data_IF_531714658443
#
_entry.id   IF_531714658443
#
_cell.length_a   1.000
_cell.length_b   1.000
_cell.length_c   1.000
_cell.angle_alpha   90.00
_cell.angle_beta   90.00
_cell.angle_gamma   90.00
#
_symmetry.space_group_name_H-M   'P 1'
#
loop_
_entity.id
_entity.type
_entity.pdbx_description
1 polymer ?
#
# COMPACT_ATOMS: atom_id res chain seq x y z
N UNK A 1 -11.61 24.38 27.07
CA UNK A 1 -11.30 23.57 26.60
C UNK A 1 -10.62 23.57 25.35
N UNK A 2 -9.74 22.94 25.47
CA UNK A 2 -8.88 22.48 24.32
C UNK A 2 -9.16 21.41 23.15
N UNK A 3 -9.28 21.94 22.34
CA UNK A 3 -9.73 20.37 21.05
C UNK A 3 -8.58 20.21 20.45
N UNK A 4 -8.79 19.00 20.21
CA UNK A 4 -7.38 18.38 19.48
C UNK A 4 -7.55 18.98 17.93
N UNK A 5 -6.40 19.05 17.41
CA UNK A 5 -6.44 19.61 15.92
C UNK A 5 -5.86 18.72 14.95
N UNK A 6 -6.68 18.15 13.82
CA UNK A 6 -6.29 17.33 13.24
C UNK A 6 -4.62 17.76 12.02
N UNK A 7 -4.15 18.51 12.48
CA UNK A 7 -2.73 19.48 11.78
C UNK A 7 -1.70 18.68 12.53
N UNK A 8 -2.18 18.66 14.00
CA UNK A 8 -0.92 18.43 15.01
C UNK A 8 -0.93 16.42 14.68
N UNK A 9 -1.43 16.05 14.50
CA UNK A 9 -1.89 14.71 14.10
C UNK A 9 -0.12 14.09 14.07
N UNK A 10 0.24 12.93 14.52
CA UNK A 10 1.25 12.76 14.31
C UNK A 10 1.25 10.82 14.37
N UNK A 11 2.11 10.33 13.24
CA UNK A 11 1.45 8.59 13.14
C UNK A 11 2.83 8.10 13.19
N UNK A 12 3.47 7.35 14.09
CA UNK A 12 4.51 6.57 14.46
C UNK A 12 4.23 5.15 14.47
N UNK A 13 5.46 4.77 13.14
CA UNK A 13 5.76 3.32 13.44
C UNK A 13 6.83 2.38 14.00
N UNK A 14 6.78 1.07 14.21
CA UNK A 14 7.44 0.87 14.22
C UNK A 14 7.62 -0.82 13.72
N UNK A 15 8.29 -1.47 13.45
CA UNK A 15 8.47 -3.16 13.31
C UNK A 15 8.29 -3.90 14.56
N UNK A 16 7.78 -4.73 14.27
CA UNK A 16 7.69 -5.91 15.59
C UNK A 16 8.76 -6.84 15.29
N UNK A 17 8.77 -7.42 16.39
CA UNK A 17 9.73 -8.97 16.68
C UNK A 17 8.74 -9.83 16.57
N UNK A 18 7.55 -10.07 17.26
CA UNK A 18 6.67 -10.93 17.43
C UNK A 18 5.42 -10.01 17.33
N UNK A 19 4.17 -10.40 16.75
CA UNK A 19 2.82 -9.81 16.75
C UNK A 19 2.38 -8.98 18.13
N UNK A 20 2.04 -7.30 17.46
CA UNK A 20 1.75 -6.28 18.67
C UNK A 20 2.97 -6.40 19.75
N UNK A 21 4.23 -6.56 19.43
CA UNK A 21 5.25 -5.84 20.34
C UNK A 21 6.26 -5.57 19.14
N UNK A 22 6.41 -4.45 19.41
CA UNK A 22 7.23 -3.38 19.25
C UNK A 22 9.16 -3.52 18.83
N UNK A 23 9.78 -3.63 17.97
CA UNK A 23 11.12 -3.88 18.00
C UNK A 23 12.08 -3.07 18.17
N UNK A 24 11.87 -1.70 18.82
CA UNK A 24 12.42 -0.53 19.46
C UNK A 24 13.29 0.36 18.41
N UNK A 25 12.96 0.35 16.97
CA UNK A 25 12.74 1.11 15.65
C UNK A 25 11.28 1.78 15.50
N UNK A 26 11.64 3.15 15.58
CA UNK A 26 10.22 4.27 15.30
C UNK A 26 10.62 4.95 14.21
N UNK A 27 9.77 4.89 13.38
CA UNK A 27 9.55 5.95 12.58
C UNK A 27 8.78 6.80 12.46
N UNK A 28 8.21 8.31 11.68
CA UNK A 28 7.40 9.01 11.67
C UNK A 28 7.10 9.02 10.02
N UNK A 29 6.13 8.81 10.29
CA UNK A 29 5.33 8.35 8.90
C UNK A 29 4.83 9.86 8.95
N UNK A 30 4.94 10.19 7.67
CA UNK A 30 4.12 11.75 6.99
C UNK A 30 2.97 10.98 6.06
N UNK A 31 1.69 11.93 6.56
CA UNK A 31 0.29 11.26 6.05
C UNK A 31 -0.41 12.39 5.50
N UNK A 32 -1.09 11.98 4.75
CA UNK A 32 -2.19 13.13 4.14
C UNK A 32 -3.37 13.27 4.64
N UNK A 33 -3.60 11.84 4.96
CA UNK A 33 -5.06 11.45 6.13
C UNK A 33 -4.61 10.06 6.48
N UNK A 34 -5.59 9.83 7.56
CA UNK A 34 -5.20 8.16 7.90
C UNK A 34 -6.96 8.34 9.11
N UNK A 35 -7.68 6.91 8.33
CA UNK A 35 -8.85 6.82 8.97
C UNK A 35 -8.36 5.30 10.34
N UNK A 36 -7.25 5.15 10.45
CA UNK A 36 -6.92 3.79 11.68
C UNK A 36 -8.35 4.06 13.00
N UNK A 37 -8.80 2.98 12.55
CA UNK A 37 -9.70 2.41 13.88
C UNK A 37 -9.88 1.10 14.86
N UNK A 38 -10.13 1.12 15.38
CA UNK A 38 -10.52 -0.14 16.63
C UNK A 38 -11.84 -0.99 15.89
N UNK A 39 -11.61 -1.97 15.41
CA UNK A 39 -12.87 -2.89 14.84
C UNK A 39 -13.64 -3.85 16.31
N UNK A 40 -14.15 -3.13 16.44
CA UNK A 40 -14.69 -4.15 18.55
C UNK A 40 -16.27 -4.67 18.17
N UNK A 41 -16.51 -6.08 17.54
CA UNK A 41 -17.50 -6.57 17.70
C UNK A 41 -17.96 -6.83 19.51
N UNK A 42 -19.12 -6.72 19.62
CA UNK A 42 -19.90 -7.52 20.86
C UNK A 42 -21.37 -8.10 20.26
N UNK A 43 -21.37 -8.92 21.13
CA UNK A 43 -22.80 -9.94 21.32
C UNK A 43 -23.44 -10.06 22.65
N UNK A 44 -24.79 -9.96 22.67
CA UNK A 44 -25.56 -9.83 23.37
C UNK A 44 -26.15 -10.62 23.72
N UNK A 45 -26.65 -11.13 25.18
CA UNK A 45 -27.09 -12.58 25.72
C UNK A 45 -28.41 -11.88 25.43
N UNK A 46 -29.21 -13.69 24.71
CA UNK A 46 -30.47 -14.10 24.68
C UNK A 46 -30.80 -14.57 25.77
N UNK A 47 -30.35 -14.48 26.61
CA UNK A 47 -31.38 -15.16 27.82
C UNK A 47 -32.20 -14.34 28.37
N UNK A 48 -33.68 -15.42 28.98
CA UNK A 48 -34.98 -14.94 29.03
C UNK A 48 -35.14 -14.23 30.42
N UNK A 49 -34.96 -13.17 31.13
CA UNK A 49 -34.85 -13.49 32.47
C UNK A 49 -36.98 -12.54 32.49
N UNK A 50 -37.03 -11.99 33.81
CA UNK A 50 -37.99 -11.65 34.24
C UNK A 50 -38.50 -10.76 33.63
N UNK A 51 -37.66 -9.78 32.93
CA UNK A 51 -37.43 -8.42 32.15
C UNK A 51 -37.58 -8.20 31.14
N UNK A 52 -37.71 -6.88 30.07
CA UNK A 52 -37.92 -6.84 28.85
C UNK A 52 -36.26 -6.35 28.21
N UNK A 53 -35.36 -5.97 29.25
CA UNK A 53 -34.27 -5.89 29.01
C UNK A 53 -33.35 -6.96 27.99
N UNK A 54 -31.97 -6.18 27.51
CA UNK A 54 -30.81 -6.94 27.44
C UNK A 54 -30.36 -7.06 28.52
N UNK A 55 -29.72 -8.44 28.82
CA UNK A 55 -29.13 -8.41 30.17
C UNK A 55 -27.70 -8.35 30.15
N UNK A 56 -27.23 -8.92 29.34
CA UNK A 56 -25.50 -8.50 29.05
C UNK A 56 -24.77 -7.96 27.73
N UNK A 57 -23.76 -7.41 27.23
CA UNK A 57 -23.53 -6.79 26.24
C UNK A 57 -21.69 -7.51 26.34
N UNK A 58 -20.86 -9.13 25.36
CA UNK A 58 -19.90 -8.69 26.29
C UNK A 58 -19.06 -8.96 24.36
N UNK A 59 -17.80 -7.90 24.77
CA UNK A 59 -16.88 -8.23 23.89
C UNK A 59 -16.10 -9.43 23.56
N UNK A 60 -16.44 -9.52 22.04
CA UNK A 60 -15.78 -11.05 21.41
C UNK A 60 -14.81 -11.19 20.67
N UNK A 61 -14.37 -9.78 20.01
CA UNK A 61 -13.36 -9.47 19.24
C UNK A 61 -12.88 -7.97 18.93
N UNK A 62 -11.66 -7.87 19.10
CA UNK A 62 -10.62 -7.05 19.00
C UNK A 62 -9.73 -6.32 17.80
N UNK A 63 -9.80 -6.04 17.17
CA UNK A 63 -8.95 -5.88 15.75
C UNK A 63 -8.63 -4.58 15.37
N UNK A 64 -8.12 -4.37 14.96
CA UNK A 64 -7.65 -2.67 13.88
C UNK A 64 -7.47 -3.05 12.34
N UNK A 65 -8.00 -1.64 12.39
CA UNK A 65 -7.95 -1.75 10.64
C UNK A 65 -8.34 -0.15 10.27
N UNK A 66 -8.08 0.15 8.86
CA UNK A 66 -8.00 1.22 8.46
C UNK A 66 -6.69 1.94 7.36
N UNK A 67 -6.69 2.60 6.70
CA UNK A 67 -6.11 3.28 5.87
C UNK A 67 -4.95 4.31 5.43
N UNK A 68 -3.63 4.60 5.45
CA UNK A 68 -3.20 5.25 5.40
C UNK A 68 -2.78 5.78 4.30
N UNK A 69 -3.03 7.26 3.88
CA UNK A 69 -2.98 8.06 2.83
C UNK A 69 -1.58 8.95 2.91
N UNK A 70 -0.81 8.94 2.15
CA UNK A 70 0.40 9.52 1.90
C UNK A 70 0.99 10.10 0.02
N UNK A 71 1.83 11.28 0.24
CA UNK A 71 2.29 11.43 -1.42
C UNK A 71 3.41 10.31 -1.04
N UNK A 72 3.76 10.02 -2.31
CA UNK A 72 4.80 8.79 -2.47
C UNK A 72 6.10 9.84 -2.73
N UNK A 73 7.09 9.10 -1.57
CA UNK A 73 8.62 9.75 -1.44
C UNK A 73 9.58 8.59 -1.19
N UNK A 74 10.69 8.97 -1.46
CA UNK A 74 11.80 8.10 -0.64
C UNK A 74 11.77 8.52 0.82
N UNK A 75 11.67 7.43 1.61
CA UNK A 75 11.64 7.35 3.10
C UNK A 75 11.30 5.79 3.80
N UNK A 76 12.30 5.96 4.50
CA UNK A 76 12.48 4.56 5.16
C UNK A 76 11.28 3.86 5.66
N UNK A 77 10.31 4.89 6.38
CA UNK A 77 8.86 4.21 6.25
C UNK A 77 8.17 3.63 5.40
N UNK A 78 7.78 4.11 4.34
CA UNK A 78 7.45 4.05 2.58
C UNK A 78 7.94 2.82 2.32
N UNK A 79 9.47 2.33 2.74
CA UNK A 79 10.00 1.44 1.61
C UNK A 79 9.80 0.14 3.12
N UNK A 80 9.87 0.19 3.94
CA UNK A 80 9.78 -0.88 4.75
C UNK A 80 8.29 -1.47 4.62
N UNK A 81 7.04 -0.35 4.58
CA UNK A 81 5.91 -0.80 4.39
C UNK A 81 5.90 -1.60 3.13
N UNK A 82 6.17 -1.27 1.96
CA UNK A 82 6.51 -1.80 1.02
C UNK A 82 7.06 -3.27 1.07
N UNK A 83 7.89 -3.31 1.89
CA UNK A 83 8.82 -4.52 2.39
C UNK A 83 7.77 -5.62 2.85
N UNK A 84 6.71 -5.01 3.62
CA UNK A 84 5.43 -5.99 4.54
C UNK A 84 4.98 -6.21 3.36
N UNK A 85 4.32 -5.68 2.66
CA UNK A 85 3.48 -5.47 1.53
C UNK A 85 3.35 -6.25 0.57
N UNK A 86 4.75 -6.99 0.16
CA UNK A 86 5.73 -7.89 -0.48
C UNK A 86 6.08 -9.32 0.17
N UNK A 87 5.67 -9.15 1.44
CA UNK A 87 5.89 -10.23 2.47
C UNK A 87 7.52 -10.61 2.08
N UNK A 88 8.55 -9.80 1.76
CA UNK A 88 10.04 -10.22 2.95
C UNK A 88 9.92 -9.65 3.61
N UNK A 89 11.59 -10.11 4.10
CA UNK A 89 11.77 -10.32 5.44
C UNK A 89 11.76 -8.90 5.69
N UNK A 90 11.32 -8.47 7.10
CA UNK A 90 11.24 -7.09 7.52
C UNK A 90 12.64 -6.62 7.37
N UNK A 91 12.92 -5.75 6.96
CA UNK A 91 14.15 -4.85 7.57
C UNK A 91 14.26 -3.96 8.71
N UNK A 92 14.68 -3.20 9.18
CA UNK A 92 15.07 -2.50 10.46
C UNK A 92 13.88 -0.99 9.70
N UNK A 93 13.42 -0.64 10.63
CA UNK A 93 12.73 0.61 10.13
C UNK A 93 12.98 1.90 9.77
N UNK A 94 15.02 1.84 9.94
CA UNK A 94 15.76 2.67 9.81
C UNK A 94 16.50 2.28 8.94
N UNK A 95 16.69 1.27 8.52
CA UNK A 95 17.45 0.71 6.60
C UNK A 95 16.85 0.98 5.64
N UNK A 96 15.39 0.94 5.44
CA UNK A 96 14.75 0.75 3.90
C UNK A 96 14.73 -0.44 3.18
N UNK A 97 14.57 -0.33 2.03
CA UNK A 97 14.93 -1.51 0.91
C UNK A 97 16.86 -0.96 0.68
N UNK A 98 17.18 -2.30 -0.03
CA UNK A 98 18.31 -2.10 0.00
C UNK A 98 18.41 -2.08 -1.82
N UNK A 99 19.01 -1.24 -2.12
CA UNK A 99 19.27 -0.48 -3.60
C UNK A 99 19.58 -1.80 -4.60
N UNK A 100 19.06 -1.67 -5.34
CA UNK A 100 18.69 -2.60 -6.75
C UNK A 100 18.66 -4.37 -6.46
N UNK A 101 17.88 -3.98 -4.88
CA UNK A 101 17.56 -5.33 -4.45
C UNK A 101 15.70 -5.97 -4.79
N UNK A 102 16.11 -7.54 -5.63
CA UNK A 102 14.34 -7.60 -5.80
C UNK A 102 13.72 -8.02 -5.08
N UNK A 103 12.34 -7.16 -4.68
CA UNK A 103 11.40 -7.45 -3.97
C UNK A 103 10.25 -7.86 -4.49
N UNK A 104 9.72 -9.37 -4.00
CA UNK A 104 8.83 -9.95 -5.11
C UNK A 104 7.91 -10.38 -3.93
N UNK A 105 6.78 -10.95 -3.98
CA UNK A 105 5.88 -11.66 -3.02
C UNK A 105 6.09 -12.94 -2.71
N UNK A 106 7.09 -12.54 -1.12
CA UNK A 106 6.88 -13.84 -0.81
C UNK A 106 6.15 -14.35 0.22
N UNK A 107 6.61 -14.97 1.50
CA UNK A 107 5.61 -15.35 1.95
C UNK A 107 6.08 -15.08 3.91
N UNK A 108 6.86 -14.15 3.88
CA UNK A 108 6.98 -13.67 5.01
C UNK A 108 6.74 -12.54 5.50
N UNK A 109 6.05 -12.75 6.74
CA UNK A 109 4.44 -11.61 7.08
C UNK A 109 5.29 -10.63 7.93
N UNK A 110 5.18 -9.09 7.89
CA UNK A 110 5.63 -8.61 8.41
C UNK A 110 4.94 -7.65 9.41
N UNK A 111 4.87 -7.24 10.44
CA UNK A 111 3.48 -6.73 11.06
C UNK A 111 4.52 -5.24 11.90
N UNK A 112 3.18 -4.44 12.18
CA UNK A 112 4.21 -2.70 12.72
C UNK A 112 3.03 -2.82 14.05
N UNK A 113 4.04 -2.28 14.88
CA UNK A 113 2.75 -1.09 15.92
C UNK A 113 2.53 0.10 15.24
N UNK A 114 1.13 0.47 15.58
CA UNK A 114 1.52 2.08 14.79
C UNK A 114 0.81 2.90 15.82
N UNK A 115 0.99 3.93 15.78
CA UNK A 115 0.63 5.06 17.01
C UNK A 115 0.19 6.10 16.78
N UNK A 116 -1.04 6.51 16.65
CA UNK A 116 -1.15 8.03 16.69
C UNK A 116 -1.67 8.81 17.53
N UNK A 117 -0.56 9.90 17.70
CA UNK A 117 -0.53 10.82 18.46
C UNK A 117 -1.38 11.96 17.97
N UNK A 118 -2.80 12.27 18.52
CA UNK A 118 -2.91 13.90 18.77
C UNK A 118 -2.71 14.73 19.67
N UNK A 119 -2.88 16.08 19.56
CA UNK A 119 -2.20 16.95 20.27
C UNK A 119 -3.57 18.18 20.30
N UNK A 120 -3.40 18.96 21.28
CA UNK A 120 -4.46 20.56 21.29
C UNK A 120 -3.05 21.52 21.33
N UNK A 121 -1.93 21.02 20.88
CA UNK A 121 -1.20 22.13 20.72
C UNK A 121 -0.35 23.12 22.08
N UNK A 122 -0.88 22.46 22.88
CA UNK A 122 -0.90 22.97 24.34
C UNK A 122 -0.37 22.08 25.33
N UNK A 123 -0.55 21.41 25.86
CA UNK A 123 0.01 20.43 26.55
C UNK A 123 -0.91 18.83 27.12
N UNK A 124 -1.76 18.66 26.37
CA UNK A 124 -2.53 17.66 26.39
C UNK A 124 -2.21 17.10 24.66
N UNK A 125 -1.77 15.90 25.31
CA UNK A 125 -1.29 14.70 23.61
C UNK A 125 -2.40 13.75 24.19
N UNK A 126 -3.17 13.12 23.25
CA UNK A 126 -3.78 11.48 23.14
C UNK A 126 -2.68 10.51 22.07
N UNK A 127 -2.37 9.46 22.70
CA UNK A 127 -2.37 8.80 22.11
C UNK A 127 -2.82 7.31 22.09
N UNK A 128 -2.97 6.90 20.48
CA UNK A 128 -3.90 5.74 20.37
C UNK A 128 -2.91 4.37 19.32
N UNK A 129 -2.20 3.73 20.34
CA UNK A 129 -1.56 2.15 20.02
C UNK A 129 -2.69 1.39 19.22
N UNK A 130 -1.95 0.58 17.76
CA UNK A 130 -2.62 -0.36 17.27
C UNK A 130 -1.51 -1.47 17.07
N UNK A 131 -1.73 -2.77 17.18
CA UNK A 131 -0.45 -3.68 17.35
C UNK A 131 -0.45 -4.66 16.75
N UNK A 132 -0.05 -5.56 15.53
CA UNK A 132 0.05 -6.59 14.91
C UNK A 132 -0.59 -5.37 13.33
N UNK A 133 -0.09 -4.47 13.03
CA UNK A 133 -0.76 -3.55 11.79
C UNK A 133 0.00 -4.62 10.66
N UNK A 134 -0.81 -5.29 9.59
CA UNK A 134 0.32 -5.93 8.62
C UNK A 134 -0.78 -5.06 7.66
N UNK A 135 0.64 -4.75 6.23
CA UNK A 135 -0.04 -4.26 5.29
C UNK A 135 -0.83 -4.92 4.39
N UNK A 136 -2.25 -4.60 4.20
CA UNK A 136 -3.37 -5.23 3.74
C UNK A 136 -3.20 -4.70 1.84
N UNK A 137 -3.24 -4.04 1.49
CA UNK A 137 -3.14 -3.08 0.34
C UNK A 137 -2.48 -2.18 0.07
N UNK A 138 -2.55 -1.95 -1.24
CA UNK A 138 -1.60 -0.58 -1.57
C UNK A 138 -2.92 -0.09 -3.13
N UNK A 139 -2.71 1.00 -2.87
CA UNK A 139 -3.25 1.82 -4.07
C UNK A 139 -2.03 2.84 -4.40
N UNK A 140 -1.72 2.68 -6.00
CA UNK A 140 -0.74 3.94 -6.18
C UNK A 140 -1.28 4.70 -7.14
N UNK A 141 -1.67 6.07 -7.51
CA UNK A 141 -1.83 6.98 -8.17
C UNK A 141 -1.23 7.76 -8.70
N UNK A 142 -1.28 7.97 -10.43
CA UNK A 142 -0.34 8.98 -10.53
C UNK A 142 -1.17 9.84 -11.82
N UNK A 143 -1.30 11.08 -11.89
CA UNK A 143 -2.03 11.65 -13.08
C UNK A 143 -1.29 12.58 -13.37
N UNK A 144 -1.21 13.29 -14.34
CA UNK A 144 -0.67 14.07 -15.12
C UNK A 144 -0.43 15.43 -14.26
N UNK A 145 0.41 15.66 -14.05
CA UNK A 145 0.51 17.39 -13.05
C UNK A 145 0.00 17.48 -11.59
N UNK A 146 0.30 15.99 -10.98
CA UNK A 146 0.15 15.74 -9.79
C UNK A 146 1.05 15.26 -8.94
N UNK A 147 0.72 15.05 -7.95
CA UNK A 147 1.96 14.06 -6.66
C UNK A 147 1.42 12.81 -7.15
N UNK A 148 2.38 11.85 -7.08
CA UNK A 148 1.94 10.40 -6.72
C UNK A 148 1.59 10.22 -5.64
N UNK A 149 0.39 9.67 -5.34
CA UNK A 149 -0.05 9.19 -3.82
C UNK A 149 -0.12 7.67 -3.69
N UNK A 150 -0.06 7.65 -2.43
CA UNK A 150 -0.17 6.17 -1.82
C UNK A 150 -1.08 5.73 -1.06
N UNK A 151 -2.00 5.21 -0.72
CA UNK A 151 -3.43 4.74 0.08
C UNK A 151 -2.71 3.26 0.32
N UNK A 152 -2.36 3.16 1.96
CA UNK A 152 -1.84 1.56 2.31
C UNK A 152 -2.80 1.15 3.54
N UNK A 153 -3.81 0.12 3.35
CA UNK A 153 -4.65 -0.52 4.07
C UNK A 153 -4.12 -1.46 5.62
N UNK A 154 -4.31 -1.20 6.53
CA UNK A 154 -4.32 -2.10 7.00
C UNK A 154 -4.93 -3.00 7.88
N UNK A 155 -4.10 -4.62 8.58
CA UNK A 155 -5.53 -5.12 9.25
C UNK A 155 -4.20 -5.31 10.56
N UNK A 156 -4.95 -5.31 11.58
CA UNK A 156 -4.47 -5.21 12.92
C UNK A 156 -4.98 -6.19 13.48
N UNK A 157 -4.06 -6.57 14.81
CA UNK A 157 -4.37 -7.91 15.61
C UNK A 157 -4.88 -7.50 16.83
N UNK A 158 -4.14 -6.46 17.09
CA UNK A 158 -4.72 -5.92 18.83
C UNK A 158 -5.04 -4.08 19.04
N UNK A 159 -5.86 -3.80 19.26
CA UNK A 159 -6.41 -2.57 19.95
C UNK A 159 -5.93 -2.21 21.17
N UNK A 160 -4.82 -1.10 21.83
CA UNK A 160 -4.98 -0.51 23.38
C UNK A 160 -6.13 0.31 23.33
N UNK A 161 -6.29 0.69 24.85
CA UNK A 161 -6.57 1.86 25.86
C UNK A 161 -5.57 3.47 25.32
N UNK A 162 -6.73 4.14 25.02
CA UNK A 162 -5.98 5.26 24.75
C UNK A 162 -5.61 5.73 26.13
N UNK A 163 -3.83 6.39 26.11
CA UNK A 163 -3.30 7.02 27.06
C UNK A 163 -2.81 8.47 26.56
N UNK A 164 -2.36 9.43 27.88
CA UNK A 164 -1.54 10.10 27.81
C UNK A 164 -0.74 10.48 27.91
N UNK A 165 0.33 9.16 27.35
CA UNK A 165 1.80 9.10 27.20
C UNK A 165 2.25 8.46 26.18
N UNK A 166 2.89 8.99 25.65
CA UNK A 166 3.69 8.12 24.36
C UNK A 166 4.28 6.57 24.59
N UNK A 167 3.84 5.59 23.56
CA UNK A 167 4.49 4.04 23.71
C UNK A 167 5.63 4.23 22.89
N UNK A 168 5.56 4.93 22.15
CA UNK A 168 6.66 5.01 21.03
C UNK A 168 7.54 6.23 21.38
N UNK A 169 8.59 5.70 20.75
CA UNK A 169 9.55 7.52 20.68
C UNK A 169 10.37 7.22 19.10
N UNK A 170 10.23 8.45 18.57
CA UNK A 170 10.68 8.48 17.03
C UNK A 170 12.28 8.93 17.18
N UNK A 171 12.59 7.25 17.02
CA UNK A 171 14.58 7.14 16.96
C UNK A 171 15.09 8.04 15.31
N UNK A 172 14.78 7.34 14.84
CA UNK A 172 14.78 7.95 13.45
C UNK A 172 13.62 9.63 12.58
N UNK A 173 14.15 10.31 12.70
CA UNK A 173 13.33 11.94 11.83
C UNK A 173 13.64 11.26 10.68
N UNK A 174 12.58 10.62 9.98
CA UNK A 174 12.79 10.65 8.90
C UNK A 174 12.97 11.93 7.72
N UNK A 175 14.24 11.67 6.95
CA UNK A 175 15.01 12.02 6.06
C UNK A 175 13.80 13.16 4.96
N UNK A 176 13.74 14.55 5.30
CA UNK A 176 12.90 14.81 4.59
C UNK A 176 13.13 15.08 3.14
N UNK A 177 12.35 14.24 2.30
CA UNK A 177 12.47 13.77 0.99
C UNK A 177 11.39 14.78 0.48
N UNK A 178 11.80 15.01 -0.64
CA UNK A 178 10.59 15.55 -1.34
C UNK A 178 9.34 14.47 -1.98
N UNK A 179 8.10 14.70 -1.76
CA UNK A 179 7.18 13.88 -3.02
C UNK A 179 7.72 13.67 -4.35
N UNK A 180 7.44 12.68 -4.62
CA UNK A 180 7.56 12.68 -6.47
C UNK A 180 6.23 13.17 -6.83
N UNK A 181 6.68 13.79 -8.12
CA UNK A 181 5.90 14.21 -8.93
C UNK A 181 5.67 13.08 -10.31
N UNK A 182 4.39 13.72 -10.98
CA UNK A 182 4.51 12.64 -12.60
C UNK A 182 5.17 13.50 -13.21
N UNK A 183 5.63 14.70 -13.50
CA UNK A 183 6.93 15.36 -13.63
C UNK A 183 7.86 15.05 -13.54
N UNK A 184 8.73 14.42 -12.40
CA UNK A 184 10.06 13.91 -12.37
C UNK A 184 10.71 12.99 -12.91
N UNK A 185 11.48 13.30 -13.40
CA UNK A 185 12.49 13.07 -14.81
C UNK A 185 12.04 11.41 -15.45
N UNK A 186 11.78 10.28 -14.67
CA UNK A 186 11.69 9.11 -14.37
C UNK A 186 10.36 8.03 -13.95
N UNK A 187 9.45 9.64 -13.27
CA UNK A 187 8.12 8.80 -12.93
C UNK A 187 7.69 8.86 -14.73
N UNK A 188 7.12 7.48 -15.00
CA UNK A 188 7.19 6.78 -16.19
C UNK A 188 6.30 5.51 -16.24
N UNK A 189 5.15 5.24 -17.56
CA UNK A 189 4.98 3.77 -17.98
C UNK A 189 5.92 3.20 -19.01
N UNK A 190 6.30 2.09 -18.53
CA UNK A 190 6.94 1.46 -19.96
C UNK A 190 6.19 0.11 -20.70
N UNK A 191 6.82 -0.26 -21.40
CA UNK A 191 5.91 -1.37 -22.15
C UNK A 191 6.71 -2.37 -22.51
N UNK A 192 6.59 -3.86 -22.47
CA UNK A 192 7.41 -5.14 -23.44
C UNK A 192 6.30 -5.44 -24.11
N UNK A 193 6.47 -5.72 -25.24
CA UNK A 193 5.93 -6.90 -25.98
C UNK A 193 5.63 -8.22 -25.88
N UNK A 194 7.05 -8.57 -25.15
CA UNK A 194 7.41 -10.01 -25.16
C UNK A 194 7.00 -10.97 -23.74
N UNK A 195 6.69 -10.00 -22.94
CA UNK A 195 6.09 -10.67 -21.60
C UNK A 195 7.29 -11.58 -20.79
N UNK A 196 7.38 -11.80 -19.44
CA UNK A 196 8.25 -12.09 -18.89
C UNK A 196 9.86 -11.51 -18.82
N UNK A 197 9.85 -10.08 -19.04
CA UNK A 197 11.01 -9.62 -18.83
C UNK A 197 11.02 -8.83 -17.27
N UNK A 198 11.92 -8.53 -17.19
CA UNK A 198 12.58 -8.40 -15.72
C UNK A 198 13.82 -7.18 -15.34
N UNK A 199 14.23 -6.84 -16.58
CA UNK A 199 15.32 -6.22 -16.83
C UNK A 199 15.08 -5.00 -17.60
N UNK A 200 15.56 -4.11 -16.96
CA UNK A 200 15.09 -2.49 -17.10
C UNK A 200 15.30 -2.14 -18.85
N UNK A 201 16.02 -2.39 -19.15
CA UNK A 201 16.60 -2.09 -20.86
C UNK A 201 15.27 -3.37 -21.89
N UNK A 202 14.50 -3.73 -20.89
CA UNK A 202 13.76 -4.38 -21.97
C UNK A 202 11.96 -3.79 -21.87
N UNK A 203 12.20 -2.97 -21.60
CA UNK A 203 10.88 -2.43 -21.23
C UNK A 203 11.13 -1.00 -21.80
N UNK A 204 10.27 -0.58 -23.16
CA UNK A 204 10.90 0.30 -23.98
C UNK A 204 8.83 1.16 -24.00
N UNK A 205 9.37 2.26 -24.97
CA UNK A 205 7.77 3.24 -24.37
C UNK A 205 6.81 2.49 -25.07
N UNK A 206 5.40 2.88 -24.38
CA UNK A 206 4.12 2.85 -25.01
C UNK A 206 3.91 2.38 -26.63
N UNK A 207 2.90 1.53 -27.30
CA UNK A 207 2.74 1.53 -28.40
C UNK A 207 2.31 2.64 -29.29
N UNK A 208 2.95 2.89 -30.09
CA UNK A 208 2.59 4.14 -31.21
C UNK A 208 3.54 5.38 -30.04
N UNK A 209 4.48 4.65 -29.47
CA UNK A 209 4.80 6.18 -28.66
C UNK A 209 3.86 7.29 -27.50
N UNK A 210 3.03 6.51 -27.37
CA UNK A 210 1.67 7.06 -26.77
C UNK A 210 2.25 7.65 -25.48
N UNK A 211 1.49 8.78 -25.08
CA UNK A 211 1.85 8.94 -23.85
C UNK A 211 1.01 8.47 -22.65
N UNK A 212 0.82 8.44 -21.13
CA UNK A 212 -0.38 7.75 -20.19
C UNK A 212 -0.50 8.98 -19.84
N UNK A 213 -1.25 9.38 -19.48
CA UNK A 213 -1.77 10.53 -18.66
C UNK A 213 -2.58 10.52 -17.19
N UNK A 214 -2.73 9.28 -16.99
CA UNK A 214 -3.06 8.29 -15.63
C UNK A 214 -2.61 7.09 -15.50
N UNK A 215 -2.37 6.60 -14.48
CA UNK A 215 -2.08 5.37 -14.02
C UNK A 215 -2.61 5.41 -12.24
N UNK A 216 -2.63 3.79 -12.35
CA UNK A 216 -3.36 3.30 -11.09
C UNK A 216 -2.38 2.16 -11.43
N UNK A 217 -2.35 1.48 -9.55
CA UNK A 217 -1.29 0.14 -9.61
C UNK A 217 -2.60 -0.10 -8.16
N UNK A 218 -3.19 -1.60 -7.98
CA UNK A 218 -3.71 -1.83 -6.91
C UNK A 218 -3.34 -3.08 -6.50
N UNK A 219 -2.71 -3.57 -5.43
CA UNK A 219 -2.30 -4.34 -5.03
C UNK A 219 -2.85 -5.01 -3.78
N UNK A 220 -3.18 -6.41 -3.33
CA UNK A 220 -4.10 -7.02 -2.25
C UNK A 220 -3.33 -7.87 -1.89
N UNK A 221 -3.10 -7.85 -1.10
CA UNK A 221 -2.46 -9.59 -0.06
C UNK A 221 -4.04 -10.66 0.45
N UNK A 222 -5.18 -10.39 0.04
CA UNK A 222 -6.05 -10.99 0.51
C UNK A 222 -5.92 -11.64 2.00
N UNK A 223 -5.26 -10.69 2.95
CA UNK A 223 -5.61 -11.01 4.20
C UNK A 223 -6.49 -11.57 5.16
N UNK A 224 -6.36 -12.59 5.75
CA UNK A 224 -7.40 -13.32 6.84
C UNK A 224 -7.37 -12.96 8.02
N UNK A 225 -8.25 -12.46 9.34
CA UNK A 225 -8.45 -12.72 10.42
C UNK A 225 -8.07 -14.20 10.99
N UNK A 226 -7.04 -14.68 11.75
CA UNK A 226 -7.16 -16.07 12.87
C UNK A 226 -7.34 -15.61 13.75
N UNK A 227 -8.97 -16.03 14.11
CA UNK A 227 -9.26 -16.09 15.76
C UNK A 227 -9.36 -17.23 16.57
N UNK A 228 -9.27 -17.03 17.95
CA UNK A 228 -9.13 -17.87 18.62
C UNK A 228 -10.21 -18.01 19.95
N UNK A 229 -9.92 -19.18 20.49
CA UNK A 229 -11.21 -19.28 22.04
C UNK A 229 -10.21 -18.67 22.77
N UNK A 230 -10.37 -18.12 23.96
CA UNK A 230 -10.11 -17.28 25.54
C UNK A 230 -9.23 -16.27 25.36
N UNK A 231 -9.73 -15.28 23.54
CA UNK A 231 -8.91 -14.04 23.53
C UNK A 231 -9.86 -13.34 22.17
N UNK A 232 -10.26 -11.95 23.03
CA UNK A 232 -10.72 -11.48 21.98
C UNK A 232 -9.60 -10.85 20.61
N UNK A 233 -8.51 -10.48 21.00
CA UNK A 233 -7.30 -10.11 20.16
C UNK A 233 -7.48 -11.41 19.02
N UNK A 234 -6.44 -11.37 17.59
CA UNK A 234 -6.52 -12.25 17.04
C UNK A 234 -5.18 -13.24 17.57
N UNK A 235 -5.30 -14.54 16.67
CA UNK A 235 -4.11 -15.20 17.05
C UNK A 235 -3.29 -15.21 16.52
N UNK A 236 -3.80 -15.05 15.24
CA UNK A 236 -2.71 -13.84 13.45
C UNK A 236 -3.11 -13.79 12.84
N UNK A 237 -2.64 -13.47 11.75
CA UNK A 237 -3.10 -12.90 10.33
C UNK A 237 -2.64 -13.70 9.33
N UNK A 238 -3.87 -14.65 8.89
CA UNK A 238 -3.34 -14.86 7.46
C UNK A 238 -3.02 -14.48 6.19
N UNK A 239 -2.07 -15.03 5.19
CA UNK A 239 -1.88 -14.11 3.82
C UNK A 239 -3.00 -15.06 2.90
N UNK A 240 -3.41 -14.52 1.46
CA UNK A 240 -4.21 -15.01 0.99
C UNK A 240 -3.79 -15.49 -0.72
N UNK A 241 -3.91 -14.98 -1.27
CA UNK A 241 -4.06 -14.62 -3.08
C UNK A 241 -3.09 -13.26 -3.30
N UNK A 242 -2.30 -13.28 -3.80
CA UNK A 242 -1.70 -11.78 -3.56
C UNK A 242 -2.20 -11.59 -5.09
N UNK A 243 -2.72 -10.37 -5.22
CA UNK A 243 -3.52 -9.80 -6.56
C UNK A 243 -2.96 -8.85 -7.17
N UNK A 244 -2.74 -8.69 -7.77
CA UNK A 244 -2.18 -6.94 -8.85
C UNK A 244 -2.96 -6.31 -9.72
N UNK A 245 -3.73 -5.55 -10.18
CA UNK A 245 -4.75 -4.60 -10.91
C UNK A 245 -4.65 -3.45 -10.70
N UNK A 246 -4.93 -2.54 -11.62
CA UNK A 246 -4.35 -1.59 -12.36
C UNK A 246 -5.08 -0.69 -13.82
N UNK A 247 -5.16 0.52 -13.90
CA UNK A 247 -5.56 1.00 -15.17
C UNK A 247 -4.88 2.25 -15.38
N UNK A 248 -4.83 2.10 -16.69
CA UNK A 248 -3.91 3.66 -17.41
C UNK A 248 -4.80 4.31 -18.62
N UNK A 249 -4.50 5.41 -18.39
CA UNK A 249 -5.35 6.08 -19.80
C UNK A 249 -4.24 6.47 -20.31
N UNK A 250 -3.99 6.60 -21.75
CA UNK A 250 -2.71 6.69 -22.88
C UNK A 250 -4.08 7.89 -23.82
N UNK A 251 -2.89 8.37 -24.70
CA UNK A 251 -3.62 9.14 -26.02
C UNK A 251 -4.14 7.54 -27.36
N UNK A 252 -4.66 8.04 -28.10
CA UNK A 252 -5.58 6.53 -28.61
C UNK A 252 -4.10 7.14 -30.16
N UNK A 253 -3.04 6.29 -29.74
CA UNK A 253 -1.63 6.63 -31.15
C UNK A 253 -1.92 4.88 -31.65
N UNK A 254 -2.16 4.08 -31.33
CA UNK A 254 -1.84 2.74 -31.67
C UNK A 254 -2.83 1.42 -31.25
N UNK A 255 -2.57 0.68 -32.11
CA UNK A 255 -4.04 -0.71 -32.04
C UNK A 255 -3.38 -1.59 -31.31
N UNK A 256 -2.17 -1.75 -30.79
CA UNK A 256 -1.64 -2.93 -30.19
C UNK A 256 -2.46 -3.64 -28.61
N UNK A 257 -2.90 -2.08 -27.34
CA UNK A 257 -3.57 -2.41 -26.58
C UNK A 257 -5.10 -2.58 -26.72
N UNK A 258 -5.69 -2.72 -28.14
CA UNK A 258 -6.80 -2.86 -28.33
C UNK A 258 -6.74 -4.32 -29.29
N UNK A 259 -6.13 -4.53 -29.94
CA UNK A 259 -5.31 -6.09 -30.14
C UNK A 259 -5.41 -6.90 -29.10
N UNK A 260 -4.39 -6.56 -27.84
CA UNK A 260 -3.95 -7.63 -27.05
C UNK A 260 -5.44 -7.62 -25.83
N UNK A 261 -5.84 -6.87 -26.17
CA UNK A 261 -7.70 -6.87 -25.36
C UNK A 261 -8.33 -8.43 -25.90
N UNK A 262 -8.68 -7.71 -27.42
CA UNK A 262 -9.19 -8.77 -28.10
C UNK A 262 -8.60 -10.05 -27.92
N UNK A 263 -7.20 -10.18 -28.51
CA UNK A 263 -6.41 -11.38 -28.59
C UNK A 263 -6.26 -12.19 -27.66
N UNK A 264 -6.86 -11.80 -25.90
CA UNK A 264 -5.65 -11.86 -24.95
C UNK A 264 -4.90 -12.08 -24.79
N UNK A 265 -3.94 -11.19 -25.53
CA UNK A 265 -2.32 -11.20 -25.45
C UNK A 265 -1.51 -10.58 -23.88
N UNK A 266 -0.40 -11.32 -23.52
CA UNK A 266 0.18 -11.20 -22.33
C UNK A 266 1.43 -9.92 -23.07
N UNK A 267 1.81 -9.24 -22.08
CA UNK A 267 2.67 -8.24 -22.23
C UNK A 267 3.68 -7.86 -20.88
N UNK A 268 4.38 -7.04 -20.71
CA UNK A 268 4.99 -6.61 -19.26
C UNK A 268 4.74 -5.11 -19.42
N UNK A 269 4.61 -4.54 -18.00
CA UNK A 269 4.20 -3.58 -17.91
C UNK A 269 5.38 -3.19 -17.03
N UNK A 270 6.18 -2.17 -17.12
CA UNK A 270 6.40 -1.06 -15.75
C UNK A 270 5.87 0.56 -15.50
N UNK A 271 5.84 0.37 -14.05
CA UNK A 271 5.52 1.70 -13.72
C UNK A 271 7.12 1.64 -12.86
N UNK A 272 7.67 2.86 -13.10
CA UNK A 272 8.75 3.43 -12.24
C UNK A 272 8.04 4.91 -11.76
N UNK A 273 8.29 5.42 -10.59
CA UNK A 273 7.70 6.24 -9.98
C UNK A 273 9.38 7.08 -9.48
N UNK A 274 9.40 8.47 -9.46
CA UNK A 274 10.61 9.12 -8.87
C UNK A 274 11.51 9.73 -9.68
N UNK A 275 12.75 9.84 -9.36
CA UNK A 275 13.83 11.30 -10.25
C UNK A 275 14.98 9.90 -10.41
N UNK A 276 15.53 10.78 -10.99
CA UNK A 276 17.28 10.21 -11.51
C UNK A 276 18.05 10.11 -10.34
N UNK A 277 17.97 10.57 -9.18
CA UNK A 277 18.15 10.20 -7.54
C UNK A 277 18.04 8.83 -7.22
N UNK A 278 16.66 8.82 -7.16
CA UNK A 278 15.89 7.40 -6.23
C UNK A 278 14.77 7.15 -7.56
N UNK A 279 14.38 6.13 -7.24
CA UNK A 279 13.31 5.76 -7.76
C UNK A 279 12.82 4.16 -7.41
N UNK A 280 11.76 4.29 -7.59
CA UNK A 280 11.24 2.64 -7.53
C UNK A 280 10.32 2.20 -8.58
N UNK A 281 10.32 1.02 -8.73
CA UNK A 281 10.52 -0.06 -10.08
C UNK A 281 9.47 -1.08 -10.27
N UNK A 282 7.84 -0.89 -10.45
CA UNK A 282 7.14 -2.08 -10.19
C UNK A 282 7.31 -2.72 -11.63
N UNK A 283 7.67 -3.78 -11.49
CA UNK A 283 7.64 -4.68 -12.57
C UNK A 283 6.52 -5.26 -12.96
N UNK A 284 5.86 -5.52 -13.94
CA UNK A 284 4.90 -6.68 -14.03
C UNK A 284 4.76 -7.24 -15.24
N UNK A 285 5.80 -8.20 -15.00
CA UNK A 285 6.16 -9.51 -16.08
C UNK A 285 5.16 -9.88 -17.27
N UNK A 286 3.98 -9.95 -16.55
CA UNK A 286 2.73 -10.58 -17.58
C UNK A 286 1.48 -10.14 -17.18
N UNK A 287 0.91 -9.31 -18.16
CA UNK A 287 -0.39 -8.30 -17.74
C UNK A 287 -1.36 -9.12 -18.90
N UNK A 288 -2.32 -9.20 -18.28
CA UNK A 288 -3.55 -9.50 -19.53
C UNK A 288 -4.50 -7.94 -18.79
N UNK A 289 -5.05 -7.24 -20.55
CA UNK A 289 -6.07 -6.29 -20.54
C UNK A 289 -7.41 -7.22 -20.25
N UNK A 290 -7.96 -6.63 -19.28
CA UNK A 290 -9.19 -7.35 -18.91
C UNK A 290 -10.50 -5.92 -19.26
N UNK A 291 -10.30 -4.86 -19.58
CA UNK A 291 -11.04 -3.90 -19.84
C UNK A 291 -10.22 -3.02 -20.67
N UNK A 292 -11.08 -2.70 -21.70
CA UNK A 292 -10.52 -1.08 -22.49
C UNK A 292 -11.73 -0.52 -23.63
N UNK A 293 -11.68 0.67 -23.21
CA UNK A 293 -12.66 1.40 -23.83
C UNK A 293 -11.74 2.50 -24.98
N UNK A 294 -11.98 3.11 -25.88
CA UNK A 294 -11.88 4.32 -26.87
C UNK A 294 -12.75 5.69 -26.49
N UNK A 295 -12.38 6.33 -26.08
CA UNK A 295 -13.31 7.40 -25.64
C UNK A 295 -12.63 8.31 -26.92
N UNK A 296 -13.59 9.05 -27.62
CA UNK A 296 -13.68 9.65 -28.58
C UNK A 296 -14.91 11.18 -27.87
N UNK A 297 -14.18 11.79 -27.22
CA UNK A 297 -15.06 12.86 -26.78
C UNK A 297 -15.43 14.31 -27.81
N UNK A 298 -15.89 15.48 -27.40
CA UNK A 298 -16.23 16.52 -28.25
C UNK A 298 -15.44 16.78 -29.27
N UNK A 299 -15.89 17.72 -30.21
CA UNK A 299 -14.77 18.05 -31.13
C UNK A 299 -13.51 18.86 -31.04
N UNK A 300 -13.14 19.47 -30.00
CA UNK A 300 -12.07 19.93 -29.19
C UNK A 300 -11.32 18.84 -27.99
N UNK A 301 -11.62 17.86 -27.84
CA UNK A 301 -11.18 17.02 -27.04
C UNK A 301 -9.91 15.59 -28.10
N UNK A 302 -8.96 15.48 -27.44
CA UNK A 302 -8.00 14.31 -28.15
C UNK A 302 -8.88 12.71 -27.78
N UNK A 303 -8.84 11.90 -28.32
CA UNK A 303 -9.06 10.52 -28.36
C UNK A 303 -7.89 9.80 -27.15
N UNK A 304 -8.72 9.32 -25.85
CA UNK A 304 -8.34 8.29 -25.20
C UNK A 304 -8.62 7.00 -25.17
N UNK A 305 -7.49 6.47 -24.62
CA UNK A 305 -7.92 4.91 -24.45
C UNK A 305 -7.65 4.86 -22.88
N UNK A 306 -8.98 4.16 -22.27
CA UNK A 306 -8.89 3.69 -21.35
C UNK A 306 -8.61 2.32 -21.24
N UNK A 307 -7.85 1.47 -20.00
CA UNK A 307 -7.11 -0.11 -20.22
C UNK A 307 -7.08 -0.25 -18.49
N UNK A 308 -7.75 -0.80 -18.29
CA UNK A 308 -8.11 -1.82 -17.13
C UNK A 308 -7.08 -3.14 -17.31
N UNK A 309 -6.40 -3.61 -16.18
CA UNK A 309 -5.02 -4.41 -16.88
C UNK A 309 -5.49 -5.44 -15.09
N UNK A 310 -5.21 -6.94 -15.31
CA UNK A 310 -4.91 -7.55 -13.93
C UNK A 310 -3.12 -8.41 -14.89
N UNK A 311 -2.90 -8.06 -13.33
CA UNK A 311 -1.12 -9.07 -13.74
C UNK A 311 -1.34 -10.40 -12.88
N UNK A 312 -0.76 -11.40 -13.76
CA UNK A 312 -0.47 -12.40 -13.81
C UNK A 312 0.60 -13.14 -13.21
N UNK A 313 0.83 -14.90 -12.87
CA UNK A 313 1.52 -15.01 -12.65
C UNK A 313 2.67 -15.40 -13.54
N UNK A 314 3.78 -14.60 -13.85
CA UNK A 314 4.87 -14.75 -14.74
C UNK A 314 6.11 -15.80 -13.85
N UNK A 315 7.04 -16.85 -14.65
CA UNK A 315 8.28 -17.24 -14.04
C UNK A 315 9.35 -16.69 -14.79
N UNK A 316 10.45 -15.90 -14.50
CA UNK A 316 11.44 -15.71 -15.18
C UNK A 316 12.44 -16.05 -13.89
N UNK A 317 13.18 -16.76 -15.15
CA UNK A 317 14.31 -17.53 -14.88
C UNK A 317 13.90 -18.40 -13.82
N UNK A 318 14.62 -18.36 -12.53
CA UNK A 318 13.98 -19.52 -11.44
C UNK A 318 13.03 -18.91 -10.78
N UNK A 319 12.50 -17.47 -10.96
CA UNK A 319 11.75 -17.06 -9.73
C UNK A 319 10.30 -17.19 -10.58
N UNK A 320 9.28 -17.11 -9.32
CA UNK A 320 7.55 -17.02 -9.69
C UNK A 320 7.03 -15.48 -8.83
N UNK A 321 6.51 -14.53 -9.79
CA UNK A 321 5.92 -13.95 -9.09
C UNK A 321 5.23 -13.15 -10.00
N UNK A 322 4.50 -11.79 -9.60
CA UNK A 322 3.75 -11.52 -9.80
C UNK A 322 3.54 -9.84 -10.28
N UNK A 323 4.43 -9.48 -9.18
CA UNK A 323 5.21 -8.06 -9.04
C UNK A 323 6.46 -8.28 -8.72
N UNK A 324 7.10 -7.62 -8.76
CA UNK A 324 8.79 -7.42 -8.43
C UNK A 324 8.54 -5.99 -7.90
N UNK A 325 9.23 -5.41 -7.08
CA UNK A 325 9.56 -4.11 -6.60
C UNK A 325 10.93 -3.91 -6.97
N UNK A 326 11.54 -2.53 -7.09
CA UNK A 326 12.98 -2.81 -7.44
C UNK A 326 13.15 -0.79 -7.00
N UNK A 327 13.73 -0.64 -6.03
CA UNK A 327 14.44 0.56 -5.46
C UNK A 327 15.64 0.73 -6.15
N UNK A 328 15.91 2.04 -6.86
CA UNK A 328 17.07 2.50 -7.33
C UNK A 328 17.47 3.83 -6.95
N UNK A 329 18.73 3.79 -6.38
CA UNK A 329 19.68 5.10 -6.08
C UNK A 329 20.33 5.43 -7.09
N UNK A 330 21.22 6.26 -6.95
CA UNK A 330 22.07 6.64 -7.99
C UNK A 330 23.57 6.89 -7.80
#
# INVERSE_FOLDING_TARGET
MTIQSASLTEILISGESALGTASGNVATLRVTSESLVPAISTIASDEIDSTRNVSDLNKVSSQAEGEIEFEFKDDHPTDVILQGLFGAAQGNVAVGLVDNADTFNGTTQSSFTIEKKTSDGASTNLFQKFGGMVPSTLELTAESGSFVTGTVGFMGSKVNAMTTSASLTATDDATETTPYTTVDSDTTVKFDASANSVTYADYGNLPGSAKATAFSLSIDNGLRPQTQIGSADLAGIGSGRFTVTGSMTVYATDITFYNNYINTTKFGLLLQVGSSASNYRFYLPEVVITSTQVLAGGNDEDVLMEIEFQAVKATVGSDVFTCKLVKNEA
#
